data_IF_662873204189
#
_entry.id   IF_662873204189
#
_cell.length_a   1.000
_cell.length_b   1.000
_cell.length_c   1.000
_cell.angle_alpha   90.00
_cell.angle_beta   90.00
_cell.angle_gamma   90.00
#
_symmetry.space_group_name_H-M   'P 1'
#
loop_
_entity.id
_entity.type
_entity.pdbx_description
1 polymer ?
#
# COMPACT_ATOMS: atom_id res chain seq x y z
N UNK A 1 -24.41 -22.13 19.02
CA UNK A 1 -23.46 -21.83 19.31
C UNK A 1 -23.03 -20.25 19.35
N UNK A 2 -23.35 -19.72 19.84
CA UNK A 2 -23.47 -18.25 20.41
C UNK A 2 -22.08 -17.07 19.93
N UNK A 3 -22.19 -16.81 19.30
CA UNK A 3 -21.66 -15.57 18.56
C UNK A 3 -21.38 -14.56 19.54
N UNK A 4 -20.54 -14.59 20.67
CA UNK A 4 -20.28 -13.18 21.75
C UNK A 4 -19.06 -12.09 20.56
N UNK A 5 -20.12 -11.40 20.27
CA UNK A 5 -19.74 -10.27 20.22
C UNK A 5 -18.86 -9.79 20.69
N UNK A 6 -17.64 -9.81 20.28
CA UNK A 6 -16.17 -9.49 21.56
C UNK A 6 -16.48 -7.97 20.79
N UNK A 7 -16.06 -7.02 22.09
CA UNK A 7 -16.38 -5.97 21.86
C UNK A 7 -14.82 -4.98 21.47
N UNK A 8 -14.57 -4.16 20.42
CA UNK A 8 -13.05 -4.15 20.48
C UNK A 8 -12.67 -3.29 21.73
N UNK A 9 -11.17 -3.45 22.00
CA UNK A 9 -10.83 -2.81 23.43
C UNK A 9 -10.97 -1.33 22.81
N UNK A 10 -10.92 -0.28 23.31
CA UNK A 10 -11.25 1.14 23.34
C UNK A 10 -10.10 1.62 22.15
N UNK A 11 -8.97 1.15 22.64
CA UNK A 11 -7.98 1.58 21.57
C UNK A 11 -7.82 1.15 19.90
N UNK A 12 -8.43 0.09 19.81
CA UNK A 12 -8.56 -0.31 18.56
C UNK A 12 -9.88 0.50 17.60
N UNK A 13 -10.49 0.34 18.77
CA UNK A 13 -11.85 1.13 18.26
C UNK A 13 -11.67 2.39 17.66
N UNK A 14 -10.37 3.52 18.80
CA UNK A 14 -10.47 4.69 18.07
C UNK A 14 -9.49 4.35 16.63
N UNK A 15 -8.86 3.54 16.84
CA UNK A 15 -8.25 2.86 15.12
C UNK A 15 -8.65 2.82 14.51
N UNK A 16 -9.44 2.21 14.16
CA UNK A 16 -10.64 1.51 13.27
C UNK A 16 -11.54 2.78 13.14
N UNK A 17 -11.59 4.31 13.50
CA UNK A 17 -12.37 5.39 13.54
C UNK A 17 -11.37 5.92 12.98
N UNK A 18 -9.99 6.16 13.40
CA UNK A 18 -8.70 7.01 12.29
C UNK A 18 -9.02 6.35 10.73
N UNK A 19 -8.98 4.85 10.79
CA UNK A 19 -8.64 4.10 9.51
C UNK A 19 -9.48 4.97 8.33
N UNK A 20 -10.78 4.51 9.24
CA UNK A 20 -11.98 4.98 8.31
C UNK A 20 -12.27 6.53 7.81
N UNK A 21 -11.64 7.73 8.73
CA UNK A 21 -11.38 8.84 8.35
C UNK A 21 -10.19 9.26 7.13
N UNK A 22 -9.30 7.99 7.03
CA UNK A 22 -8.79 8.46 5.83
C UNK A 22 -8.78 8.60 4.86
N UNK A 23 -7.84 9.56 4.16
CA UNK A 23 -8.44 10.17 2.70
C UNK A 23 -7.66 9.24 1.79
N UNK A 24 -7.15 8.32 1.11
CA UNK A 24 -6.84 7.82 0.37
C UNK A 24 -6.51 8.45 -1.16
N UNK A 25 -5.50 8.50 -2.13
CA UNK A 25 -5.50 8.91 -3.00
C UNK A 25 -6.77 8.23 -4.07
N UNK A 26 -6.84 9.95 -4.86
CA UNK A 26 -8.50 9.31 -5.88
C UNK A 26 -8.23 8.59 -7.01
N UNK A 27 -7.20 7.90 -7.36
CA UNK A 27 -6.73 6.80 -8.39
C UNK A 27 -6.95 5.48 -7.40
N UNK A 28 -7.03 5.26 -6.31
CA UNK A 28 -7.59 4.03 -6.08
C UNK A 28 -8.95 4.19 -5.79
N UNK A 29 -9.36 2.67 -5.58
CA UNK A 29 -10.71 2.30 -5.14
C UNK A 29 -9.89 1.18 -3.90
N UNK A 30 -9.97 1.76 -2.78
CA UNK A 30 -9.84 0.95 -1.41
C UNK A 30 -11.26 0.61 -0.58
N UNK A 31 -11.36 -0.66 -0.43
CA UNK A 31 -12.06 -0.93 0.31
C UNK A 31 -11.74 -2.52 1.38
N UNK A 32 -12.42 -2.40 2.55
CA UNK A 32 -12.10 -2.94 3.76
C UNK A 32 -12.39 -4.75 2.84
N UNK A 33 -11.38 -5.54 3.56
CA UNK A 33 -11.67 -7.03 3.20
C UNK A 33 -11.79 -7.52 4.78
N UNK A 34 -12.09 -8.97 4.24
CA UNK A 34 -11.58 -9.83 5.33
C UNK A 34 -10.65 -10.03 5.80
N UNK A 35 -9.82 -9.92 7.20
CA UNK A 35 -8.90 -9.87 7.78
C UNK A 35 -8.34 -11.27 8.16
N UNK A 36 -6.82 -11.32 8.43
CA UNK A 36 -6.41 -12.65 8.53
C UNK A 36 -6.68 -13.20 9.93
N UNK A 37 -7.61 -14.45 10.32
CA UNK A 37 -7.81 -14.53 11.57
C UNK A 37 -6.89 -14.76 12.34
N UNK A 38 -5.95 -15.53 12.01
CA UNK A 38 -4.99 -15.99 13.15
C UNK A 38 -3.52 -14.93 13.58
N UNK A 39 -3.60 -13.79 13.29
CA UNK A 39 -2.26 -13.00 13.24
C UNK A 39 -2.50 -12.29 14.59
N UNK A 40 -3.71 -11.99 14.88
CA UNK A 40 -3.82 -11.17 15.80
C UNK A 40 -5.14 -11.11 17.33
N UNK A 41 -5.60 -11.13 17.81
CA UNK A 41 -6.74 -10.97 18.50
C UNK A 41 -8.08 -9.82 17.93
N UNK A 42 -7.09 -8.78 17.14
CA UNK A 42 -8.03 -7.54 16.76
C UNK A 42 -7.65 -7.57 15.51
N UNK A 43 -8.42 -7.53 14.47
CA UNK A 43 -7.72 -6.66 12.91
C UNK A 43 -8.69 -6.60 11.92
N UNK A 44 -7.78 -5.15 11.42
CA UNK A 44 -8.82 -5.16 10.20
C UNK A 44 -7.84 -5.05 8.87
N UNK A 45 -8.38 -5.34 7.51
CA UNK A 45 -7.92 -4.95 6.18
C UNK A 45 -8.37 -4.84 5.02
N UNK A 46 -7.48 -3.94 4.73
CA UNK A 46 -8.29 -3.07 3.39
C UNK A 46 -7.23 -3.60 2.11
N UNK A 47 -8.10 -3.62 1.06
CA UNK A 47 -7.56 -4.09 -0.58
C UNK A 47 -7.74 -2.60 -1.17
N UNK A 48 -6.62 -2.36 -2.28
CA UNK A 48 -6.62 -1.48 -2.88
C UNK A 48 -6.22 -1.47 -3.95
N UNK A 49 -6.78 -1.76 -5.42
CA UNK A 49 -6.64 -1.41 -6.71
C UNK A 49 -6.66 0.02 -6.79
N UNK A 50 -6.10 0.25 -8.69
CA UNK A 50 -5.90 1.62 -9.13
C UNK A 50 -6.66 1.65 -9.97
N UNK A 51 -7.33 2.31 -10.46
CA UNK A 51 -8.66 2.82 -11.14
C UNK A 51 -8.23 2.65 -12.50
N UNK A 52 -8.56 2.03 -13.38
CA UNK A 52 -8.20 2.55 -14.80
C UNK A 52 -8.60 3.64 -15.54
N UNK A 53 -7.35 4.49 -15.47
CA UNK A 53 -7.62 5.66 -16.42
C UNK A 53 -8.11 5.80 -17.70
N UNK A 54 -8.85 6.80 -18.14
CA UNK A 54 -9.60 6.72 -19.53
C UNK A 54 -8.62 6.41 -20.84
N UNK A 55 -7.86 6.23 -20.77
CA UNK A 55 -6.25 5.94 -21.35
C UNK A 55 -5.70 4.51 -21.66
N UNK A 56 -6.18 3.71 -20.30
CA UNK A 56 -5.68 2.79 -20.29
C UNK A 56 -6.84 1.33 -20.20
N UNK A 57 -6.00 1.09 -21.95
CA UNK A 57 -6.96 -0.20 -21.94
C UNK A 57 -6.03 -1.13 -21.34
N UNK A 58 -6.95 -2.13 -20.34
CA UNK A 58 -6.24 -3.21 -20.01
C UNK A 58 -5.10 -3.46 -19.26
N UNK A 59 -4.38 -2.09 -18.81
CA UNK A 59 -3.47 -2.24 -17.89
C UNK A 59 -3.76 -3.09 -16.50
N UNK A 60 -2.56 -4.32 -16.55
CA UNK A 60 -2.55 -4.92 -15.22
C UNK A 60 -2.48 -3.23 -13.89
N UNK A 61 -3.35 -3.61 -13.51
CA UNK A 61 -3.10 -2.43 -12.54
C UNK A 61 -2.52 -2.56 -11.16
N UNK A 62 -1.80 -1.70 -10.44
CA UNK A 62 -1.46 -2.15 -9.34
C UNK A 62 -2.83 -2.04 -8.18
N UNK A 63 -2.04 -3.50 -7.54
CA UNK A 63 -2.68 -3.67 -6.07
C UNK A 63 -2.05 -3.47 -5.01
N UNK A 64 -2.89 -3.46 -4.00
CA UNK A 64 -2.05 -3.52 -2.17
C UNK A 64 -3.41 -4.33 -1.32
N UNK A 65 -2.43 -4.27 -0.51
CA UNK A 65 -3.15 -4.83 0.80
C UNK A 65 -2.67 -4.00 1.93
N UNK A 66 -3.20 -3.64 2.79
CA UNK A 66 -3.42 -3.43 4.35
C UNK A 66 -4.11 -3.71 5.58
N UNK A 67 -2.71 -4.15 6.33
CA UNK A 67 -3.45 -5.32 7.58
C UNK A 67 -3.04 -4.71 8.85
N UNK A 68 -3.81 -3.81 9.33
CA UNK A 68 -3.63 -3.45 11.19
C UNK A 68 -4.39 -4.83 11.72
N UNK A 69 -2.85 -4.62 12.26
CA UNK A 69 -3.05 -6.07 13.89
C UNK A 69 -3.04 -5.16 14.81
N UNK A 70 -3.71 -5.90 16.27
CA UNK A 70 -3.97 -5.24 17.71
C UNK A 70 -3.72 -6.29 18.38
N UNK A 71 -2.85 -6.51 19.38
CA UNK A 71 -2.80 -7.45 20.31
C UNK A 71 -2.66 -6.23 21.56
N UNK A 72 -3.58 -6.36 22.58
CA UNK A 72 -3.20 -5.99 23.63
C UNK A 72 -1.60 -6.69 25.07
N UNK A 73 -1.91 -7.63 24.10
CA UNK A 73 -0.56 -8.29 25.14
C UNK A 73 0.89 -7.97 24.55
N UNK A 74 0.65 -7.08 23.32
CA UNK A 74 2.71 -6.23 23.22
C UNK A 74 3.41 -7.57 22.65
N UNK A 75 3.17 -8.45 21.58
CA UNK A 75 4.00 -9.33 21.08
C UNK A 75 5.61 -8.68 20.72
N UNK A 76 7.02 -8.98 21.53
CA UNK A 76 8.21 -8.74 21.15
C UNK A 76 8.52 -8.57 19.73
N UNK A 77 8.22 -8.82 19.04
CA UNK A 77 8.67 -9.34 17.81
C UNK A 77 7.47 -7.59 17.33
N UNK A 78 6.42 -7.14 17.85
CA UNK A 78 5.43 -6.29 16.91
C UNK A 78 6.53 -5.21 17.75
N UNK A 79 7.19 -5.09 18.93
CA UNK A 79 7.52 -4.09 19.53
C UNK A 79 6.42 -2.93 19.75
N UNK A 80 5.39 -3.13 20.42
CA UNK A 80 4.01 -2.36 20.13
C UNK A 80 2.51 -2.92 20.44
N UNK A 81 1.51 -2.28 20.64
CA UNK A 81 0.32 -2.78 20.64
C UNK A 81 0.03 -3.41 18.87
N UNK A 82 0.48 -2.51 17.85
CA UNK A 82 -0.27 -2.49 16.93
C UNK A 82 0.98 -2.89 15.83
N UNK A 83 0.84 -3.32 14.90
CA UNK A 83 1.35 -3.51 13.57
C UNK A 83 0.62 -4.22 12.52
N UNK A 84 1.35 -3.04 11.55
CA UNK A 84 1.03 -3.15 9.98
C UNK A 84 1.60 -4.31 9.40
N UNK A 85 0.82 -4.76 8.77
CA UNK A 85 1.44 -5.73 7.64
C UNK A 85 1.11 -5.05 6.10
N UNK A 86 1.66 -5.01 5.52
CA UNK A 86 1.60 -4.16 3.65
C UNK A 86 1.94 -5.27 2.82
N UNK A 87 1.45 -5.05 1.82
CA UNK A 87 1.76 -5.83 0.51
C UNK A 87 1.49 -4.76 -0.38
N UNK A 88 1.98 -4.35 -2.00
CA UNK A 88 1.95 -3.34 -2.87
C UNK A 88 2.80 -4.57 -4.05
N UNK A 89 2.01 -4.46 -5.43
CA UNK A 89 2.24 -5.24 -6.34
C UNK A 89 1.96 -4.02 -7.53
N UNK A 90 2.81 -3.89 -8.57
CA UNK A 90 2.82 -3.09 -9.80
C UNK A 90 3.33 -3.48 -10.75
N UNK A 91 2.97 -3.68 -12.09
CA UNK A 91 3.75 -3.90 -13.23
C UNK A 91 4.68 -2.68 -13.34
N UNK A 92 6.03 -3.22 -14.42
CA UNK A 92 6.78 -2.63 -14.61
C UNK A 92 7.38 -2.67 -15.98
N UNK A 93 7.80 -1.35 -16.58
CA UNK A 93 8.45 -1.73 -18.40
C UNK A 93 9.68 -2.13 -17.61
N UNK A 94 9.89 -3.20 -18.50
CA UNK A 94 10.97 -4.27 -18.35
C UNK A 94 12.45 -3.38 -18.25
N UNK A 95 12.91 -2.16 -18.85
CA UNK A 95 13.94 -1.69 -19.01
C UNK A 95 14.61 -0.65 -17.26
N UNK A 96 13.21 -0.17 -17.11
CA UNK A 96 12.62 -0.01 -15.40
C UNK A 96 13.48 -1.06 -14.59
N UNK A 97 12.49 -2.59 -14.83
CA UNK A 97 12.91 -3.85 -14.10
C UNK A 97 14.42 -4.03 -13.65
N UNK A 98 15.08 -3.83 -14.45
CA UNK A 98 16.69 -4.11 -14.33
C UNK A 98 17.65 -3.04 -13.98
N UNK A 99 16.94 -1.78 -13.47
CA UNK A 99 17.86 -1.05 -12.52
C UNK A 99 18.02 -1.52 -10.88
N UNK A 100 19.59 -1.47 -11.27
CA UNK A 100 19.51 -1.89 -9.45
C UNK A 100 19.43 -1.34 -8.46
N UNK A 101 19.17 -0.08 -8.75
CA UNK A 101 18.68 1.02 -7.22
C UNK A 101 17.01 1.28 -7.00
N UNK A 102 16.36 0.22 -8.19
CA UNK A 102 14.93 0.48 -7.92
C UNK A 102 13.98 -0.05 -6.75
N UNK A 103 14.99 -0.80 -6.06
CA UNK A 103 14.60 -1.67 -4.70
C UNK A 103 14.62 -0.65 -3.49
N UNK A 104 15.84 0.32 -3.86
CA UNK A 104 16.15 0.99 -2.70
C UNK A 104 14.99 2.38 -2.57
N UNK A 105 14.40 2.31 -4.19
CA UNK A 105 13.64 3.87 -4.05
C UNK A 105 12.51 3.20 -3.80
N UNK A 106 12.14 2.29 -4.35
CA UNK A 106 10.61 1.84 -3.83
C UNK A 106 10.48 1.66 -2.68
N UNK A 107 11.58 1.55 -1.72
CA UNK A 107 11.28 1.03 -0.11
C UNK A 107 11.73 2.50 0.28
N UNK A 108 11.93 3.72 -0.15
CA UNK A 108 12.16 5.26 0.25
C UNK A 108 10.69 5.64 0.11
N UNK A 109 9.91 5.69 -0.86
CA UNK A 109 8.87 5.81 -1.08
C UNK A 109 7.51 5.72 -0.58
N UNK A 110 8.08 4.59 0.35
CA UNK A 110 7.39 3.89 1.43
C UNK A 110 7.66 4.74 2.64
N UNK A 111 8.63 4.95 2.91
CA UNK A 111 9.52 5.41 4.65
C UNK A 111 8.90 7.11 3.99
N UNK A 112 9.06 7.98 2.72
CA UNK A 112 8.59 9.49 2.50
C UNK A 112 7.21 9.43 2.74
N UNK A 113 6.48 8.46 1.98
CA UNK A 113 4.91 8.45 1.85
C UNK A 113 4.61 8.48 3.55
N UNK A 114 5.01 7.60 4.44
CA UNK A 114 4.26 7.96 5.88
C UNK A 114 5.54 8.81 6.71
N UNK A 115 5.97 9.25 6.36
CA UNK A 115 6.50 10.44 6.91
C UNK A 115 6.07 11.97 6.16
N UNK A 116 5.99 12.18 4.83
CA UNK A 116 4.95 13.26 4.71
C UNK A 116 3.66 13.31 5.29
N UNK A 117 3.18 12.08 5.56
CA UNK A 117 1.95 12.35 6.10
C UNK A 117 1.10 12.43 7.65
N UNK A 118 2.60 12.57 8.20
CA UNK A 118 2.91 12.60 9.44
C UNK A 118 2.71 11.18 10.68
N UNK A 119 2.50 10.06 9.89
CA UNK A 119 2.22 8.89 10.29
C UNK A 119 4.16 8.68 11.82
N UNK A 120 3.39 8.26 12.67
CA UNK A 120 3.86 7.80 13.99
C UNK A 120 4.12 6.30 13.97
N UNK A 121 5.53 6.25 13.27
CA UNK A 121 6.29 4.46 13.52
C UNK A 121 7.60 4.40 14.15
N UNK A 122 7.62 3.07 14.17
CA UNK A 122 8.87 2.31 14.60
C UNK A 122 8.73 0.77 13.85
N UNK A 123 10.17 -0.04 14.09
CA UNK A 123 10.21 -1.07 13.47
C UNK A 123 9.84 -1.44 12.07
N UNK A 124 9.96 -0.51 11.22
CA UNK A 124 9.27 -1.06 9.71
C UNK A 124 11.04 -1.15 9.11
N UNK A 125 10.23 -2.25 8.59
CA UNK A 125 10.96 -3.79 7.68
C UNK A 125 9.77 -4.22 6.71
N UNK A 126 10.90 -4.89 5.55
CA UNK A 126 10.54 -5.20 4.45
C UNK A 126 11.61 -5.79 3.62
N UNK A 127 10.51 -6.07 2.18
CA UNK A 127 11.20 -6.56 1.18
C UNK A 127 10.91 -5.97 -0.08
N UNK A 128 11.39 -5.96 -0.40
CA UNK A 128 11.22 -5.22 -2.64
C UNK A 128 12.05 -6.61 -3.29
N UNK A 129 10.80 -6.77 -4.07
CA UNK A 129 11.18 -8.21 -4.74
C UNK A 129 11.04 -7.66 -6.41
N UNK A 130 12.01 -7.98 -7.08
CA UNK A 130 11.79 -7.64 -8.80
C UNK A 130 11.78 -9.07 -9.46
N UNK A 131 10.61 -9.06 -10.43
CA UNK A 131 10.58 -10.43 -10.79
C UNK A 131 10.65 -10.28 -12.22
N UNK A 132 11.66 -10.61 -13.46
CA UNK A 132 11.83 -10.36 -14.32
C UNK A 132 11.52 -11.95 -15.12
N UNK A 133 10.75 -11.56 -16.27
CA UNK A 133 10.46 -13.26 -16.71
C UNK A 133 10.87 -12.74 -18.63
N UNK A 134 11.21 -13.72 -19.49
CA UNK A 134 11.35 -13.83 -20.57
C UNK A 134 10.58 -14.86 -21.32
N UNK A 135 9.49 -14.32 -22.18
CA UNK A 135 8.63 -15.15 -23.07
C UNK A 135 9.18 -16.49 -23.78
N UNK A 136 9.33 -17.45 -23.88
CA UNK A 136 9.73 -18.62 -24.63
C UNK A 136 8.51 -19.26 -25.08
N UNK A 137 8.73 -20.33 -26.39
CA UNK A 137 7.71 -21.06 -26.69
C UNK A 137 6.36 -20.23 -27.09
N UNK A 138 5.02 -20.72 -26.66
CA UNK A 138 4.01 -19.90 -26.37
C UNK A 138 3.89 -18.51 -25.88
N UNK A 139 4.98 -18.42 -25.30
CA UNK A 139 5.29 -17.06 -24.51
C UNK A 139 6.02 -16.23 -25.34
N UNK A 140 6.69 -16.82 -26.36
CA UNK A 140 7.59 -15.78 -26.90
C UNK A 140 6.33 -14.55 -27.68
N UNK A 141 5.57 -14.73 -27.77
CA UNK A 141 4.99 -13.42 -28.43
C UNK A 141 4.17 -12.52 -27.43
N UNK A 142 4.17 -12.57 -25.77
CA UNK A 142 3.84 -11.37 -24.95
C UNK A 142 5.41 -10.60 -24.62
N UNK A 143 6.50 -11.55 -25.02
CA UNK A 143 7.50 -10.90 -24.47
C UNK A 143 8.37 -10.86 -22.83
N UNK A 144 8.94 -9.91 -22.79
CA UNK A 144 9.71 -9.86 -21.16
C UNK A 144 8.59 -9.33 -20.49
N UNK A 145 8.34 -9.01 -19.22
CA UNK A 145 8.16 -8.82 -18.29
C UNK A 145 8.63 -8.19 -17.42
N UNK A 146 8.20 -7.28 -16.65
CA UNK A 146 8.86 -6.57 -15.09
C UNK A 146 7.38 -6.86 -14.29
N UNK A 147 7.60 -6.92 -12.94
CA UNK A 147 6.95 -6.52 -11.80
C UNK A 147 7.72 -6.05 -10.86
N UNK A 148 7.03 -5.55 -9.53
CA UNK A 148 7.74 -4.52 -8.43
C UNK A 148 6.53 -5.73 -7.25
N UNK A 149 6.80 -6.36 -6.36
CA UNK A 149 6.42 -6.57 -5.40
C UNK A 149 7.13 -5.79 -4.09
N UNK A 150 6.50 -5.29 -3.26
CA UNK A 150 7.02 -4.96 -2.07
C UNK A 150 6.18 -5.75 -0.75
N UNK A 151 7.00 -6.13 0.39
CA UNK A 151 6.39 -6.46 1.67
C UNK A 151 6.66 -6.00 2.51
N UNK A 152 5.55 -5.15 3.16
CA UNK A 152 6.33 -4.03 4.45
C UNK A 152 5.66 -4.49 5.67
N UNK A 153 6.23 -4.13 6.92
CA UNK A 153 5.70 -4.05 8.06
C UNK A 153 6.40 -3.12 9.11
N UNK A 154 5.07 -2.08 9.82
CA UNK A 154 5.84 -1.20 11.29
C UNK A 154 5.13 -1.23 12.29
N UNK A 155 5.32 -0.59 13.06
CA UNK A 155 4.63 -0.35 14.28
C UNK A 155 3.76 0.91 14.50
N UNK A 156 2.87 1.13 14.58
CA UNK A 156 2.01 2.69 15.01
C UNK A 156 2.81 2.65 16.24
N UNK A 157 2.71 4.02 16.57
CA UNK A 157 2.92 4.51 17.67
C UNK A 157 1.42 5.03 18.52
N UNK A 158 0.55 4.78 17.92
CA UNK A 158 -0.94 5.75 18.59
C UNK A 158 -2.08 4.73 17.57
N UNK A 159 -3.05 5.17 17.77
CA UNK A 159 -4.15 5.23 17.57
C UNK A 159 -4.46 5.75 16.03
N UNK A 160 -3.26 6.88 15.54
CA UNK A 160 -3.77 7.56 14.53
C UNK A 160 -3.51 6.84 13.24
N UNK A 161 -4.79 5.60 12.87
CA UNK A 161 -4.04 5.26 11.69
C UNK A 161 -4.05 5.69 10.26
N UNK A 162 -5.13 7.27 10.43
CA UNK A 162 -5.26 7.36 9.09
C UNK A 162 -3.99 7.94 8.43
N UNK A 163 -3.18 8.47 8.54
CA UNK A 163 -1.66 9.02 7.79
C UNK A 163 -1.06 7.60 7.37
N UNK A 164 -1.03 6.43 7.98
CA UNK A 164 -0.29 5.06 7.85
C UNK A 164 -1.48 4.69 6.26
N UNK A 165 -2.56 4.50 6.55
CA UNK A 165 -2.96 4.05 5.21
C UNK A 165 -3.28 5.51 4.39
N UNK A 166 -2.78 6.45 4.29
CA UNK A 166 -2.58 7.25 3.15
C UNK A 166 -1.31 7.35 2.10
N UNK A 167 -0.59 7.08 4.15
CA UNK A 167 1.32 6.70 2.75
C UNK A 167 1.22 5.80 2.21
N UNK A 168 0.27 4.51 2.68
CA UNK A 168 0.36 3.43 1.78
C UNK A 168 -0.41 3.51 0.89
N UNK A 169 -1.36 4.22 0.37
CA UNK A 169 -1.76 4.76 -0.95
C UNK A 169 -1.18 5.90 -1.61
N UNK A 170 0.01 6.78 -0.93
CA UNK A 170 0.70 7.10 -1.50
C UNK A 170 2.08 6.06 -2.30
N UNK A 171 2.16 5.40 -1.74
CA UNK A 171 3.31 3.92 -2.03
C UNK A 171 2.55 3.49 -3.26
N UNK A 172 0.98 2.76 -3.56
CA UNK A 172 0.88 2.25 -4.62
C UNK A 172 0.62 2.72 -6.16
N UNK A 173 0.20 4.36 -5.85
CA UNK A 173 0.39 5.11 -6.95
C UNK A 173 1.89 5.35 -7.53
N UNK A 174 2.93 5.82 -6.69
CA UNK A 174 4.21 5.86 -7.25
C UNK A 174 4.84 3.97 -8.08
N UNK A 175 4.60 3.08 -7.05
CA UNK A 175 4.85 1.81 -7.49
C UNK A 175 4.06 1.82 -9.30
N UNK A 176 2.93 2.32 -9.27
CA UNK A 176 2.13 2.53 -10.56
C UNK A 176 2.73 3.66 -11.54
N UNK A 177 3.52 4.24 -11.44
CA UNK A 177 4.20 5.24 -12.10
C UNK A 177 3.12 6.29 -11.87
N UNK A 178 2.30 6.46 -10.98
CA UNK A 178 1.49 8.14 -10.80
C UNK A 178 2.48 8.43 -9.80
N UNK A 179 2.84 10.14 -10.24
CA UNK A 179 3.88 11.30 -9.39
C UNK A 179 2.84 11.25 -8.04
N UNK A 180 3.62 11.53 -7.15
CA UNK A 180 3.80 12.07 -5.56
C UNK A 180 2.57 13.28 -5.48
N UNK A 181 1.74 12.88 -4.67
CA UNK A 181 0.65 14.10 -4.45
C UNK A 181 1.36 15.00 -4.20
N UNK A 182 1.92 16.20 -4.50
CA UNK A 182 2.68 17.00 -3.89
C UNK A 182 1.51 18.11 -3.71
N UNK A 183 2.05 18.38 -2.31
CA UNK A 183 1.38 19.19 -1.13
C UNK A 183 1.64 20.80 -2.16
N UNK A 184 0.20 21.00 -2.85
CA UNK A 184 0.06 22.35 -3.10
C UNK A 184 0.29 22.85 -5.01
N UNK A 185 0.51 21.60 -5.80
CA UNK A 185 0.38 22.09 -7.27
C UNK A 185 -0.49 21.44 -7.46
N UNK A 186 -1.89 22.38 -8.22
CA UNK A 186 -2.73 22.10 -8.78
C UNK A 186 -2.04 21.94 -10.23
N UNK A 187 -2.23 20.79 -11.28
CA UNK A 187 -1.87 20.55 -12.47
C UNK A 187 -2.50 21.00 -13.10
N UNK A 188 -1.76 22.29 -14.12
CA UNK A 188 -2.27 23.19 -14.68
C UNK A 188 -3.36 22.66 -15.81
N UNK A 189 -3.91 22.90 -16.73
CA UNK A 189 -4.67 21.95 -17.68
C UNK A 189 -3.79 22.58 -18.88
N UNK A 190 -3.73 21.38 -19.26
CA UNK A 190 -2.80 21.52 -20.75
C UNK A 190 -3.92 22.02 -21.78
N UNK A 191 -3.12 23.15 -21.87
CA UNK A 191 -4.30 23.99 -23.05
C UNK A 191 -4.17 22.98 -24.10
N UNK A 192 -5.31 22.40 -24.45
CA UNK A 192 -4.95 21.98 -26.46
C UNK A 192 -5.08 23.36 -26.88
N UNK A 193 -3.93 23.13 -28.17
CA UNK A 193 -4.18 24.21 -28.95
C UNK A 193 -4.39 23.37 -30.21
N UNK A 194 -5.96 24.25 -30.45
CA UNK A 194 -6.77 23.63 -31.23
C UNK A 194 -6.01 24.12 -32.42
N UNK A 195 -5.88 23.29 -33.68
CA UNK A 195 -5.73 23.73 -34.79
C UNK A 195 -7.08 23.64 -35.47
#
# INVERSE_FOLDING_TARGET
MSDSATTPPPEFAAALESLRAATPRAELRVSEIAAPSSLAPWAVALAADLIPGRHAEDSDLGTGRFVLLHDPSEPESWGGRFRVVCFAQAPLETDIGVDPFLADVAWSWLVDALDARGARYVAASGTVTKILSTGYGELARQGDGAELELRASWTPLDAAIAPHVEGWSELLCMLAGLPPSSEGVTALPRRRRRG
#
